data_IF_688757899060
#
_entry.id   IF_688757899060
#
_cell.length_a   1.000
_cell.length_b   1.000
_cell.length_c   1.000
_cell.angle_alpha   90.00
_cell.angle_beta   90.00
_cell.angle_gamma   90.00
#
_symmetry.space_group_name_H-M   'P 1'
#
loop_
_entity.id
_entity.type
_entity.pdbx_description
1 polymer ?
#
# COMPACT_ATOMS: atom_id res chain seq x y z
N UNK A 1 -17.58 -14.78 -5.32
CA UNK A 1 -17.46 -14.47 -7.21
C UNK A 1 -18.45 -14.70 -7.76
N UNK A 2 -19.12 -15.83 -7.74
CA UNK A 2 -20.58 -15.91 -8.49
C UNK A 2 -21.52 -14.62 -8.07
N UNK A 3 -21.85 -14.06 -6.59
CA UNK A 3 -22.23 -12.73 -6.41
C UNK A 3 -22.14 -11.83 -7.04
N UNK A 4 -21.09 -11.63 -7.47
CA UNK A 4 -20.68 -10.06 -7.99
C UNK A 4 -21.04 -10.35 -9.83
N UNK A 5 -20.65 -11.76 -10.31
CA UNK A 5 -20.99 -12.47 -11.57
C UNK A 5 -22.64 -12.01 -12.04
N UNK A 6 -23.37 -11.99 -10.65
CA UNK A 6 -24.82 -12.24 -10.74
C UNK A 6 -25.17 -11.09 -10.67
N UNK A 7 -24.22 -9.70 -9.99
CA UNK A 7 -25.11 -8.42 -10.01
C UNK A 7 -24.61 -7.62 -11.21
N UNK A 8 -23.69 -8.00 -11.51
CA UNK A 8 -23.12 -7.50 -13.22
C UNK A 8 -24.39 -7.94 -14.44
N UNK A 9 -24.50 -9.21 -14.27
CA UNK A 9 -25.63 -9.60 -14.95
C UNK A 9 -26.83 -8.74 -15.02
N UNK A 10 -27.53 -8.44 -13.69
CA UNK A 10 -28.88 -7.98 -13.71
C UNK A 10 -28.88 -6.44 -13.97
N UNK A 11 -27.44 -6.14 -13.53
CA UNK A 11 -27.07 -4.55 -14.17
C UNK A 11 -26.83 -4.33 -15.39
N UNK A 12 -26.35 -5.05 -16.23
CA UNK A 12 -26.02 -5.18 -17.58
C UNK A 12 -27.56 -5.38 -18.02
N UNK A 13 -28.33 -6.24 -17.84
CA UNK A 13 -30.15 -6.46 -18.80
C UNK A 13 -30.65 -5.42 -18.30
N UNK A 14 -30.22 -4.61 -16.80
CA UNK A 14 -31.33 -3.27 -16.16
C UNK A 14 -31.10 -2.24 -17.53
N UNK A 15 -29.01 -1.80 -17.85
CA UNK A 15 -29.26 -1.20 -18.90
C UNK A 15 -29.47 -0.86 -20.06
N UNK A 16 -29.58 -2.34 -20.65
CA UNK A 16 -29.39 -2.82 -22.23
C UNK A 16 -31.43 -2.67 -22.26
N UNK A 17 -31.97 -3.16 -21.18
CA UNK A 17 -33.65 -2.56 -21.43
C UNK A 17 -33.59 -1.25 -21.85
N UNK A 18 -33.38 -0.22 -20.70
CA UNK A 18 -33.26 0.79 -21.03
C UNK A 18 -33.07 1.42 -22.33
N UNK A 19 -31.60 1.44 -22.78
CA UNK A 19 -31.29 1.80 -24.17
C UNK A 19 -32.16 1.13 -25.68
N UNK A 20 -32.46 -0.26 -25.13
CA UNK A 20 -33.13 -0.79 -26.67
C UNK A 20 -34.89 0.02 -26.65
N UNK A 21 -35.33 0.00 -25.28
CA UNK A 21 -36.50 1.15 -25.36
C UNK A 21 -36.38 2.62 -25.35
N UNK A 22 -34.90 3.12 -25.54
CA UNK A 22 -34.08 4.34 -26.12
C UNK A 22 -34.74 4.63 -27.68
N UNK A 23 -34.04 3.36 -27.91
CA UNK A 23 -33.61 3.15 -29.62
C UNK A 23 -35.18 2.62 -29.90
N UNK A 24 -36.44 2.20 -29.87
CA UNK A 24 -37.24 2.35 -30.06
C UNK A 24 -38.14 3.73 -30.42
N UNK A 25 -38.01 4.59 -29.13
CA UNK A 25 -38.07 5.50 -29.69
C UNK A 25 -37.36 6.79 -30.20
N UNK A 26 -36.35 6.54 -30.40
CA UNK A 26 -35.74 7.83 -31.28
C UNK A 26 -35.99 6.54 -32.78
N UNK A 27 -36.59 5.74 -33.27
CA UNK A 27 -37.01 5.21 -34.71
C UNK A 27 -38.40 6.07 -35.08
N UNK A 28 -38.82 6.30 -34.57
CA UNK A 28 -40.50 7.17 -34.74
C UNK A 28 -39.84 8.44 -34.95
N UNK A 29 -39.00 9.24 -34.42
CA UNK A 29 -38.63 10.89 -34.51
C UNK A 29 -38.30 11.07 -36.59
N UNK A 30 -38.82 11.84 -36.86
CA UNK A 30 -38.17 12.65 -38.09
C UNK A 30 -36.93 13.46 -38.14
N UNK A 31 -35.89 13.20 -39.08
CA UNK A 31 -34.78 13.63 -38.68
C UNK A 31 -34.24 14.92 -38.62
N UNK A 32 -35.58 15.64 -39.17
CA UNK A 32 -35.55 17.46 -38.54
C UNK A 32 -35.77 17.64 -37.18
N UNK A 33 -36.85 16.62 -36.77
CA UNK A 33 -37.03 16.62 -35.19
C UNK A 33 -35.56 16.13 -34.12
N UNK A 34 -34.89 15.62 -35.26
CA UNK A 34 -33.52 14.93 -34.29
C UNK A 34 -32.53 16.19 -34.76
N UNK A 35 -32.71 16.81 -35.72
CA UNK A 35 -31.53 17.94 -35.72
C UNK A 35 -31.87 19.27 -35.03
N UNK A 36 -32.92 19.52 -34.62
CA UNK A 36 -33.77 20.67 -33.98
C UNK A 36 -33.79 20.23 -32.55
N UNK A 37 -33.40 19.35 -32.12
CA UNK A 37 -33.41 18.69 -30.16
C UNK A 37 -32.06 18.47 -30.20
N UNK A 38 -31.37 18.60 -31.35
CA UNK A 38 -29.77 18.10 -31.27
C UNK A 38 -29.09 19.68 -31.15
N UNK A 39 -29.49 21.04 -31.66
CA UNK A 39 -29.32 22.06 -31.57
C UNK A 39 -29.85 22.72 -30.12
N UNK A 40 -31.00 22.33 -29.83
CA UNK A 40 -31.17 22.99 -28.23
C UNK A 40 -30.81 21.77 -27.20
N UNK A 41 -30.13 21.03 -27.36
CA UNK A 41 -29.97 20.18 -26.31
C UNK A 41 -28.30 20.32 -25.64
N UNK A 42 -27.66 20.92 -24.42
CA UNK A 42 -27.10 21.09 -23.83
C UNK A 42 -26.10 19.97 -23.95
N UNK A 43 -24.42 20.09 -24.22
CA UNK A 43 -23.79 19.20 -24.57
C UNK A 43 -24.26 17.89 -23.28
N UNK A 44 -24.21 16.64 -23.42
CA UNK A 44 -24.65 15.81 -22.52
C UNK A 44 -23.25 15.15 -21.70
N UNK A 45 -22.06 15.33 -22.42
CA UNK A 45 -20.57 15.23 -21.75
C UNK A 45 -20.47 16.17 -20.59
N UNK A 46 -20.42 17.33 -21.13
CA UNK A 46 -20.51 18.78 -19.66
C UNK A 46 -21.52 18.19 -18.17
N UNK A 47 -22.58 17.59 -18.79
CA UNK A 47 -23.29 17.37 -17.34
C UNK A 47 -23.04 16.35 -17.35
N UNK A 48 -22.51 15.18 -17.35
CA UNK A 48 -21.86 14.18 -16.92
C UNK A 48 -20.78 14.42 -16.40
N UNK A 49 -19.85 15.04 -16.57
CA UNK A 49 -18.50 15.87 -16.28
C UNK A 49 -18.87 16.50 -14.78
N UNK A 50 -20.35 16.82 -14.67
CA UNK A 50 -20.10 17.66 -13.71
C UNK A 50 -20.85 17.05 -12.48
N UNK A 51 -21.50 16.17 -13.00
CA UNK A 51 -22.65 14.99 -12.20
C UNK A 51 -21.40 13.93 -11.86
N UNK A 52 -20.98 13.90 -12.28
CA UNK A 52 -19.98 12.17 -11.99
C UNK A 52 -18.91 12.38 -12.04
N UNK A 53 -18.41 13.06 -12.68
CA UNK A 53 -16.79 12.82 -13.14
C UNK A 53 -16.16 13.80 -11.57
N UNK A 54 -16.46 15.21 -11.71
CA UNK A 54 -16.45 15.83 -10.48
C UNK A 54 -15.62 16.19 -9.51
N UNK A 55 -17.67 15.40 -8.51
CA UNK A 55 -17.38 14.88 -7.01
C UNK A 55 -16.42 13.75 -7.63
N UNK A 56 -16.16 12.51 -7.86
CA UNK A 56 -15.84 11.65 -7.82
C UNK A 56 -14.54 11.63 -7.67
N UNK A 57 -13.41 12.14 -8.62
CA UNK A 57 -12.08 13.43 -8.69
C UNK A 57 -11.90 14.47 -7.47
N UNK A 58 -13.11 14.49 -6.65
CA UNK A 58 -13.01 15.43 -5.65
C UNK A 58 -12.34 14.49 -4.59
N UNK A 59 -13.59 13.62 -4.58
CA UNK A 59 -13.85 12.82 -3.37
C UNK A 59 -12.36 11.69 -3.41
N UNK A 60 -11.57 11.30 -4.49
CA UNK A 60 -10.52 10.60 -4.43
C UNK A 60 -9.56 11.53 -3.75
N UNK A 61 -9.30 13.05 -4.16
CA UNK A 61 -8.38 13.43 -3.38
C UNK A 61 -8.59 14.26 -1.74
N UNK A 62 -9.70 13.88 -1.46
CA UNK A 62 -9.69 14.41 -0.05
C UNK A 62 -9.51 13.16 0.83
N UNK A 63 -10.17 11.98 -0.32
CA UNK A 63 -10.49 10.62 1.17
C UNK A 63 -9.25 9.42 0.62
N UNK A 64 -9.21 9.37 -0.55
CA UNK A 64 -8.16 8.54 -1.08
C UNK A 64 -6.68 8.65 -1.07
N UNK A 65 -6.46 9.12 -1.85
CA UNK A 65 -4.92 10.25 -1.43
C UNK A 65 -4.38 9.91 0.27
N UNK A 66 -5.15 10.99 0.93
CA UNK A 66 -4.66 11.00 2.27
C UNK A 66 -3.93 9.65 3.22
N UNK A 67 -5.74 8.46 2.77
CA UNK A 67 -5.56 7.25 3.15
C UNK A 67 -4.23 6.55 2.53
N UNK A 68 -4.29 6.57 1.24
CA UNK A 68 -3.16 5.84 0.65
C UNK A 68 -1.15 6.75 1.11
N UNK A 69 -1.58 7.86 1.39
CA UNK A 69 -0.07 7.98 1.88
C UNK A 69 -0.13 7.88 3.30
N UNK A 70 -0.74 7.84 4.08
CA UNK A 70 -0.82 7.46 5.51
C UNK A 70 -0.24 5.77 5.51
N UNK A 71 -0.52 4.75 4.56
CA UNK A 71 -0.51 3.95 4.47
C UNK A 71 0.73 3.43 4.13
N UNK A 72 1.29 4.26 3.27
CA UNK A 72 2.90 4.09 2.62
C UNK A 72 3.77 4.38 3.45
N UNK A 73 3.34 5.94 4.65
CA UNK A 73 4.11 5.96 5.72
C UNK A 73 4.06 4.97 6.34
N UNK A 74 3.75 4.32 6.95
CA UNK A 74 3.11 2.94 8.04
C UNK A 74 4.40 1.89 7.39
N UNK A 75 4.16 1.93 6.43
CA UNK A 75 4.91 0.58 5.09
C UNK A 75 6.55 1.08 5.47
N UNK A 76 6.89 2.37 4.89
CA UNK A 76 8.47 3.41 4.98
C UNK A 76 8.71 2.82 6.55
N UNK A 77 8.15 3.36 7.84
CA UNK A 77 8.52 3.19 8.81
C UNK A 77 8.00 1.55 9.43
N UNK A 78 7.83 0.79 8.46
CA UNK A 78 8.64 -0.90 8.92
C UNK A 78 9.17 -0.78 8.34
N UNK A 79 9.72 -0.75 7.26
CA UNK A 79 11.09 -1.00 6.44
C UNK A 79 12.28 -0.31 6.93
N UNK A 80 12.07 0.56 7.36
CA UNK A 80 13.45 1.22 8.61
C UNK A 80 13.62 0.51 9.03
N UNK A 81 12.71 0.17 10.12
CA UNK A 81 12.47 -0.96 11.05
C UNK A 81 13.53 -2.23 11.05
N UNK A 82 12.94 -3.13 10.25
CA UNK A 82 13.70 -4.26 9.29
C UNK A 82 15.15 -3.74 8.81
N UNK A 83 15.53 -2.64 7.92
CA UNK A 83 16.77 -2.47 7.61
C UNK A 83 17.98 -1.76 9.20
N UNK A 84 17.30 -1.32 10.19
CA UNK A 84 17.86 -1.27 11.43
C UNK A 84 18.17 -2.77 11.77
N UNK A 85 17.18 -3.36 11.69
CA UNK A 85 17.49 -4.88 12.50
C UNK A 85 18.48 -5.69 11.94
N UNK A 86 18.38 -5.33 10.40
CA UNK A 86 19.35 -6.13 9.06
C UNK A 86 20.96 -5.21 9.58
N UNK A 87 20.96 -4.44 9.83
CA UNK A 87 22.11 -3.36 10.05
C UNK A 87 22.87 -3.97 11.81
N UNK A 88 21.76 -3.93 12.60
CA UNK A 88 22.34 -4.66 13.85
C UNK A 88 23.24 -5.96 13.67
N UNK A 89 22.37 -6.73 12.66
CA UNK A 89 22.75 -7.70 12.77
C UNK A 89 24.07 -8.31 11.75
N UNK A 90 24.47 -7.44 10.47
CA UNK A 90 25.56 -7.15 9.77
C UNK A 90 26.78 -6.41 10.40
N UNK A 91 26.39 -5.86 12.15
CA UNK A 91 27.51 -5.22 12.80
C UNK A 91 28.05 -6.14 13.88
N UNK A 92 27.27 -7.20 14.30
CA UNK A 92 26.96 -8.06 14.90
C UNK A 92 28.09 -9.42 14.09
N UNK A 93 28.25 -9.92 13.30
CA UNK A 93 28.48 -10.23 12.43
C UNK A 93 30.06 -10.31 11.76
N UNK A 94 30.07 -8.46 11.92
CA UNK A 94 31.38 -8.37 11.18
C UNK A 94 31.89 -7.92 12.56
N UNK A 95 31.75 -7.77 14.06
CA UNK A 95 32.45 -7.85 14.95
C UNK A 95 33.08 -9.75 15.17
N UNK A 96 31.79 -10.56 15.03
CA UNK A 96 32.13 -11.78 15.34
C UNK A 96 33.34 -12.27 14.32
N UNK A 97 33.32 -11.52 13.04
CA UNK A 97 34.29 -12.71 11.98
C UNK A 97 35.64 -11.09 12.71
N UNK A 98 35.57 -10.18 13.34
CA UNK A 98 36.95 -9.44 13.89
C UNK A 98 37.17 -10.42 15.00
N UNK A 99 36.55 -10.83 15.56
CA UNK A 99 36.89 -11.25 16.18
C UNK A 99 37.51 -13.19 16.49
N UNK A 100 36.95 -14.08 15.74
CA UNK A 100 37.68 -14.75 15.03
C UNK A 100 39.02 -14.26 14.59
N UNK A 101 39.36 -13.59 13.32
CA UNK A 101 40.61 -12.90 12.92
C UNK A 101 41.42 -12.54 14.13
N UNK A 102 41.49 -11.74 15.41
CA UNK A 102 42.11 -11.44 15.96
C UNK A 102 42.40 -12.63 16.69
N UNK A 103 41.55 -13.97 17.23
CA UNK A 103 42.04 -14.79 17.72
C UNK A 103 42.76 -15.98 16.81
N UNK A 104 42.76 -15.93 15.49
CA UNK A 104 43.52 -16.60 15.12
C UNK A 104 44.85 -16.26 14.57
N UNK A 105 45.11 -14.23 14.81
CA UNK A 105 46.49 -14.33 14.40
C UNK A 105 46.76 -14.03 15.79
N UNK A 106 46.33 -14.64 16.77
CA UNK A 106 47.00 -14.38 18.78
C UNK A 106 47.57 -16.05 18.59
N UNK A 107 47.55 -17.12 17.85
CA UNK A 107 48.13 -18.32 18.13
C UNK A 107 47.46 -19.00 19.59
N UNK A 108 46.18 -18.80 19.92
CA UNK A 108 45.91 -19.75 21.00
C UNK A 108 45.80 -18.70 22.47
N UNK A 109 46.61 -17.77 22.48
CA UNK A 109 46.42 -16.40 23.68
C UNK A 109 45.33 -15.87 23.48
N UNK A 110 44.61 -15.82 24.50
CA UNK A 110 43.26 -15.58 25.04
C UNK A 110 43.00 -13.98 24.77
N UNK A 111 42.97 -13.28 23.91
CA UNK A 111 42.98 -11.74 23.87
C UNK A 111 42.11 -11.04 25.12
N UNK A 112 43.12 -10.39 25.45
CA UNK A 112 42.10 -9.74 27.26
C UNK A 112 41.41 -8.98 26.82
N UNK A 113 40.77 -8.54 25.61
CA UNK A 113 39.71 -7.63 24.96
C UNK A 113 38.59 -8.87 25.17
N UNK A 114 38.58 -10.01 24.64
CA UNK A 114 37.80 -10.91 24.73
C UNK A 114 37.56 -11.44 26.59
N UNK A 115 38.44 -11.87 27.17
CA UNK A 115 38.50 -12.12 28.22
C UNK A 115 37.47 -11.05 29.25
N UNK A 116 37.75 -9.90 29.41
CA UNK A 116 36.41 -8.89 29.16
C UNK A 116 34.95 -8.26 29.02
N UNK A 117 35.58 -8.81 28.24
CA UNK A 117 33.85 -9.37 26.80
C UNK A 117 32.91 -10.31 28.25
N UNK A 118 33.59 -11.32 28.09
CA UNK A 118 32.87 -12.09 28.78
C UNK A 118 32.97 -12.50 30.48
N UNK A 119 33.70 -11.55 30.86
CA UNK A 119 33.22 -11.23 32.25
C UNK A 119 32.38 -10.34 32.49
N UNK A 120 32.42 -9.04 31.61
CA UNK A 120 31.19 -8.33 31.29
C UNK A 120 29.88 -9.10 31.49
N UNK A 121 29.87 -10.11 30.65
CA UNK A 121 28.63 -10.81 30.49
C UNK A 121 28.34 -11.49 31.55
N UNK A 122 29.13 -12.47 32.22
CA UNK A 122 29.36 -12.98 33.53
C UNK A 122 28.70 -12.72 34.83
N UNK A 123 29.23 -10.70 34.58
CA UNK A 123 28.83 -10.41 35.84
C UNK A 123 27.60 -10.06 35.95
N UNK A 124 27.12 -9.57 34.87
CA UNK A 124 25.31 -9.02 34.88
C UNK A 124 24.52 -10.25 35.11
N UNK A 125 24.92 -11.74 34.89
CA UNK A 125 24.43 -12.47 34.77
C UNK A 125 24.02 -12.72 36.73
N UNK A 126 25.45 -12.42 37.22
CA UNK A 126 25.32 -12.72 38.93
C UNK A 126 24.45 -11.50 39.81
N UNK A 127 24.72 -10.93 39.19
CA UNK A 127 23.81 -9.65 39.67
C UNK A 127 22.37 -9.46 39.78
N UNK A 128 21.53 -10.62 38.93
CA UNK A 128 20.43 -10.82 38.60
C UNK A 128 19.91 -12.22 39.74
N UNK A 129 20.54 -12.85 40.10
CA UNK A 129 20.27 -13.94 41.05
C UNK A 129 20.63 -13.84 42.28
N UNK A 130 21.35 -12.56 42.94
CA UNK A 130 21.36 -11.82 44.23
C UNK A 130 20.65 -10.95 44.71
N UNK A 131 19.28 -10.88 44.24
CA UNK A 131 18.16 -9.85 44.53
C UNK A 131 17.37 -10.55 45.29
N UNK A 132 16.81 -10.82 46.27
CA UNK A 132 16.32 -11.19 47.67
C UNK A 132 14.28 -11.44 46.74
#
# INVERSE_FOLDING_TARGET
MTFFLILFAFSFIGISALLLRGFSIIGEISEEELLSRRALSKPFWDDLRKLIVAPTVRIHREKVLPKTYKEIEKLTRRFRLIALRVECLLMRFSEYIRGKRIMADTNGHKSHYWEQLNNCKNGANKENKDLP
#
